data_IF_801846047743
#
_entry.id   IF_801846047743
#
_cell.length_a   1.000
_cell.length_b   1.000
_cell.length_c   1.000
_cell.angle_alpha   90.00
_cell.angle_beta   90.00
_cell.angle_gamma   90.00
#
_symmetry.space_group_name_H-M   'P 1'
#
loop_
_entity.id
_entity.type
_entity.pdbx_description
1 polymer ?
#
# COMPACT_ATOMS: atom_id res chain seq x y z
N UNK A 1 -11.54 0.97 -24.50
CA UNK A 1 -10.37 0.12 -24.86
C UNK A 1 -9.46 0.95 -25.78
N UNK A 2 -9.75 1.48 -26.75
CA UNK A 2 -9.14 2.13 -28.20
C UNK A 2 -8.44 3.52 -27.22
N UNK A 3 -9.39 4.75 -26.33
CA UNK A 3 -8.48 5.95 -26.23
C UNK A 3 -8.12 5.72 -24.36
N UNK A 4 -8.03 4.28 -23.92
CA UNK A 4 -7.05 4.70 -22.57
C UNK A 4 -5.40 4.17 -22.92
N UNK A 5 -5.76 2.67 -24.02
CA UNK A 5 -4.35 2.26 -24.77
C UNK A 5 -4.02 3.40 -25.14
N UNK A 6 -4.84 4.22 -26.06
CA UNK A 6 -4.31 5.51 -26.89
C UNK A 6 -3.62 6.41 -26.07
N UNK A 7 -4.51 6.22 -24.90
CA UNK A 7 -3.75 7.80 -23.29
C UNK A 7 -2.66 6.82 -23.24
N UNK A 8 -2.17 5.77 -22.99
CA UNK A 8 -1.32 5.37 -21.96
C UNK A 8 -0.18 5.35 -23.39
N UNK A 9 -0.28 5.06 -24.49
CA UNK A 9 0.60 5.08 -25.33
C UNK A 9 0.81 6.44 -25.79
N UNK A 10 -0.13 7.47 -25.62
CA UNK A 10 0.20 8.62 -25.67
C UNK A 10 1.13 9.18 -24.65
N UNK A 11 1.07 9.05 -23.42
CA UNK A 11 1.55 9.14 -21.63
C UNK A 11 2.64 8.53 -22.28
N UNK A 12 3.63 6.63 -22.95
CA UNK A 12 4.12 6.63 -23.14
C UNK A 12 4.85 7.30 -24.18
N UNK A 13 4.75 8.03 -25.61
CA UNK A 13 4.56 8.63 -26.51
C UNK A 13 5.50 9.93 -26.10
N UNK A 14 4.93 10.57 -25.18
CA UNK A 14 5.28 11.81 -24.27
C UNK A 14 6.65 11.66 -23.35
N UNK A 15 7.17 10.39 -23.11
CA UNK A 15 8.30 10.48 -22.29
C UNK A 15 8.07 9.96 -20.93
N UNK A 16 6.60 10.02 -20.17
CA UNK A 16 6.76 10.32 -18.89
C UNK A 16 6.71 8.98 -18.38
N UNK A 17 6.37 7.47 -19.23
CA UNK A 17 6.58 6.49 -19.33
C UNK A 17 7.52 6.32 -20.30
N UNK A 18 8.62 5.35 -20.13
CA UNK A 18 9.64 4.93 -20.62
C UNK A 18 9.97 3.82 -21.89
N UNK A 19 8.84 3.65 -22.09
CA UNK A 19 9.38 1.88 -23.14
C UNK A 19 10.05 2.09 -24.09
N UNK A 20 11.14 1.83 -24.54
CA UNK A 20 12.23 1.86 -25.25
C UNK A 20 11.53 1.04 -26.26
N UNK A 21 11.73 1.29 -27.67
CA UNK A 21 10.84 0.10 -28.49
C UNK A 21 12.18 -0.47 -29.02
N UNK A 22 11.98 -2.11 -28.41
CA UNK A 22 12.57 -2.97 -29.44
C UNK A 22 12.55 -3.71 -30.23
N UNK A 23 12.81 -2.64 -31.54
CA UNK A 23 12.75 -3.79 -33.24
C UNK A 23 13.70 -4.42 -33.26
N UNK A 24 13.65 -5.92 -33.43
CA UNK A 24 14.25 -6.84 -33.64
C UNK A 24 14.52 -6.51 -35.19
N UNK A 25 16.35 -6.79 -35.61
CA UNK A 25 17.05 -6.81 -36.85
C UNK A 25 17.52 -8.41 -36.28
N UNK A 26 17.35 -8.88 -37.23
CA UNK A 26 17.84 -10.76 -37.08
C UNK A 26 19.04 -10.54 -38.29
N UNK A 27 20.46 -10.42 -37.53
CA UNK A 27 21.45 -10.42 -38.65
C UNK A 27 22.20 -12.34 -38.14
N UNK A 28 22.06 -12.50 -39.50
CA UNK A 28 22.98 -13.75 -39.23
C UNK A 28 24.43 -14.06 -39.13
N UNK A 29 24.80 -14.95 -38.15
CA UNK A 29 25.83 -15.79 -37.42
C UNK A 29 26.70 -15.73 -38.62
N UNK A 30 27.93 -15.48 -39.26
CA UNK A 30 28.82 -15.87 -39.78
C UNK A 30 30.07 -16.15 -38.82
N UNK A 31 30.78 -17.31 -39.27
CA UNK A 31 31.66 -17.84 -37.87
C UNK A 31 33.17 -16.94 -37.80
N UNK A 32 33.56 -17.12 -37.00
CA UNK A 32 35.65 -16.88 -37.25
C UNK A 32 36.14 -17.15 -35.76
N UNK A 33 36.86 -17.88 -35.77
CA UNK A 33 37.59 -18.56 -34.09
C UNK A 33 38.84 -17.75 -34.08
N UNK A 34 38.95 -16.46 -33.52
CA UNK A 34 40.79 -16.07 -33.96
C UNK A 34 40.96 -15.74 -31.91
N UNK A 35 42.02 -16.38 -31.10
CA UNK A 35 42.83 -16.31 -30.27
C UNK A 35 42.67 -14.61 -29.86
N UNK A 36 43.48 -14.87 -28.48
CA UNK A 36 44.14 -14.12 -27.52
C UNK A 36 43.96 -12.78 -27.72
N UNK A 37 43.95 -11.88 -26.30
CA UNK A 37 44.53 -11.36 -25.72
C UNK A 37 43.86 -10.82 -24.33
N UNK A 38 44.63 -10.45 -23.39
CA UNK A 38 44.33 -10.55 -21.53
C UNK A 38 44.29 -8.80 -21.28
N UNK A 39 43.18 -8.66 -20.36
CA UNK A 39 43.04 -7.12 -20.33
C UNK A 39 41.23 -7.36 -19.83
N UNK A 40 41.34 -8.12 -18.47
CA UNK A 40 39.26 -8.24 -17.93
C UNK A 40 39.55 -6.34 -17.16
N UNK A 41 39.08 -6.15 -17.91
CA UNK A 41 37.75 -4.82 -17.53
C UNK A 41 36.38 -5.93 -17.54
N UNK A 42 35.81 -5.54 -16.16
CA UNK A 42 34.47 -6.26 -16.05
C UNK A 42 33.95 -5.93 -17.09
N UNK A 43 33.68 -7.15 -18.29
CA UNK A 43 32.40 -6.84 -19.15
C UNK A 43 30.84 -7.10 -18.19
N UNK A 44 30.42 -5.81 -17.96
CA UNK A 44 29.02 -6.28 -17.11
C UNK A 44 27.99 -6.76 -18.42
N UNK A 45 27.72 -7.72 -18.41
CA UNK A 45 26.93 -8.92 -19.26
C UNK A 45 25.68 -8.02 -19.22
N UNK A 46 25.02 -7.09 -20.22
CA UNK A 46 24.23 -6.54 -20.73
C UNK A 46 23.23 -7.22 -20.50
N UNK A 47 22.71 -8.31 -20.80
CA UNK A 47 22.51 -9.11 -21.16
C UNK A 47 21.36 -10.08 -20.33
N UNK A 48 21.12 -9.88 -19.24
CA UNK A 48 20.02 -10.38 -17.97
C UNK A 48 19.81 -9.07 -16.91
N UNK A 49 19.69 -8.18 -17.49
CA UNK A 49 18.98 -7.26 -16.34
C UNK A 49 17.02 -7.19 -16.59
N UNK A 50 17.12 -8.10 -15.68
CA UNK A 50 15.50 -8.01 -15.52
C UNK A 50 14.54 -7.10 -15.88
N UNK A 51 14.28 -6.93 -17.25
CA UNK A 51 13.30 -5.97 -17.66
C UNK A 51 12.13 -5.75 -16.55
N UNK A 52 12.08 -4.49 -15.94
CA UNK A 52 10.82 -3.95 -15.06
C UNK A 52 9.99 -3.41 -15.41
N UNK A 53 8.37 -3.90 -15.78
CA UNK A 53 7.57 -2.69 -16.06
C UNK A 53 7.70 -1.49 -15.63
N UNK A 54 7.59 -0.62 -16.52
CA UNK A 54 7.14 0.92 -15.36
C UNK A 54 5.46 1.07 -15.17
N UNK A 55 5.63 1.34 -14.04
CA UNK A 55 4.35 2.07 -13.40
C UNK A 55 3.93 3.38 -13.46
N UNK A 56 3.18 3.29 -13.60
CA UNK A 56 2.42 4.66 -13.84
C UNK A 56 1.37 5.14 -12.70
N UNK A 57 0.95 6.30 -11.98
CA UNK A 57 -0.25 6.46 -11.19
C UNK A 57 -1.36 7.23 -11.71
N UNK A 58 -2.52 6.48 -12.41
CA UNK A 58 -3.12 6.67 -13.35
C UNK A 58 -4.91 7.38 -12.42
N UNK A 59 -4.94 7.81 -11.23
CA UNK A 59 -5.53 8.36 -10.63
C UNK A 59 -5.75 8.15 -8.72
N UNK A 60 -6.45 8.76 -8.08
CA UNK A 60 -5.88 9.12 -6.62
C UNK A 60 -7.46 9.61 -6.19
N UNK A 61 -7.93 9.34 -4.76
CA UNK A 61 -9.31 9.97 -4.51
C UNK A 61 -8.75 9.50 -2.73
N UNK A 62 -9.37 10.06 -1.86
CA UNK A 62 -9.48 10.37 -0.73
C UNK A 62 -10.89 10.70 0.05
N UNK A 63 -11.50 9.98 1.08
CA UNK A 63 -12.47 10.74 1.66
C UNK A 63 -11.91 11.63 2.52
N UNK A 64 -12.83 12.22 3.29
CA UNK A 64 -12.42 13.78 4.34
C UNK A 64 -12.32 12.48 5.64
N UNK A 65 -11.25 13.21 6.13
CA UNK A 65 -10.96 12.75 7.40
C UNK A 65 -11.61 12.96 8.76
N UNK A 66 -12.47 12.38 8.92
CA UNK A 66 -13.41 12.75 10.41
C UNK A 66 -12.96 12.68 11.88
N UNK A 67 -13.17 13.41 12.37
CA UNK A 67 -12.57 13.12 13.85
C UNK A 67 -12.97 11.86 14.36
N UNK A 68 -12.35 11.52 15.85
CA UNK A 68 -12.90 10.69 16.07
C UNK A 68 -14.59 10.46 17.15
N UNK A 69 -15.24 9.74 17.05
CA UNK A 69 -16.54 9.85 17.09
C UNK A 69 -17.28 11.42 16.53
N UNK A 70 -16.56 11.21 15.22
CA UNK A 70 -17.34 12.99 14.76
C UNK A 70 -18.15 12.44 13.41
N UNK A 71 -18.50 13.17 12.42
CA UNK A 71 -18.97 13.12 11.37
C UNK A 71 -19.05 12.11 10.23
N UNK A 72 -18.12 11.16 9.94
CA UNK A 72 -18.02 10.16 9.78
C UNK A 72 -17.96 8.66 10.38
N UNK A 73 -18.14 8.77 11.33
CA UNK A 73 -18.36 7.77 12.58
C UNK A 73 -19.32 6.40 12.35
N UNK A 74 -20.41 6.62 11.30
CA UNK A 74 -21.92 5.87 11.26
C UNK A 74 -21.27 5.04 10.14
N UNK A 75 -20.17 5.43 9.30
CA UNK A 75 -19.57 4.79 7.96
C UNK A 75 -18.14 3.82 8.92
N UNK A 76 -18.72 2.36 8.13
CA UNK A 76 -17.77 0.97 8.25
C UNK A 76 -16.47 1.46 7.42
N UNK A 77 -15.17 1.24 7.77
CA UNK A 77 -14.19 1.06 7.06
C UNK A 77 -13.66 0.83 5.91
N UNK A 78 -14.76 -0.82 5.16
CA UNK A 78 -14.97 -0.74 4.04
C UNK A 78 -16.10 0.19 3.20
N UNK A 79 -17.03 0.87 3.39
CA UNK A 79 -17.65 1.54 3.29
C UNK A 79 -17.00 2.64 2.68
N UNK A 80 -16.49 3.28 3.48
CA UNK A 80 -15.48 4.46 3.05
C UNK A 80 -14.03 4.28 2.06
N UNK A 81 -13.87 2.61 2.20
CA UNK A 81 -12.50 2.35 1.55
C UNK A 81 -13.52 2.02 -0.27
N UNK A 82 -14.87 1.74 -0.05
CA UNK A 82 -15.52 1.93 -1.14
C UNK A 82 -15.57 2.76 -2.54
N UNK A 83 -16.19 3.98 -1.52
CA UNK A 83 -16.36 5.31 -2.13
C UNK A 83 -14.80 6.05 -2.59
N UNK A 84 -13.90 5.66 -1.84
CA UNK A 84 -12.46 6.14 -2.10
C UNK A 84 -12.19 5.32 -3.36
N UNK A 85 -12.12 4.01 -3.75
CA UNK A 85 -11.83 3.39 -5.21
C UNK A 85 -12.58 3.68 -6.10
N UNK A 86 -14.47 4.04 -5.92
CA UNK A 86 -15.08 4.23 -7.21
C UNK A 86 -14.73 5.78 -7.48
N UNK A 87 -14.13 7.07 -6.56
CA UNK A 87 -13.81 7.74 -7.11
C UNK A 87 -12.53 8.07 -7.67
N UNK A 88 -11.70 7.33 -7.38
CA UNK A 88 -10.31 7.13 -7.66
C UNK A 88 -10.50 6.52 -9.21
N UNK A 89 -11.40 5.59 -9.42
CA UNK A 89 -11.76 5.20 -10.71
C UNK A 89 -12.26 6.22 -11.72
N UNK A 90 -13.25 7.17 -11.29
CA UNK A 90 -13.88 7.58 -11.61
C UNK A 90 -12.97 8.80 -12.41
N UNK A 91 -11.96 9.08 -11.33
CA UNK A 91 -11.28 10.46 -11.81
C UNK A 91 -9.99 10.22 -12.87
N UNK A 92 -9.58 8.71 -12.98
CA UNK A 92 -9.34 8.08 -13.46
C UNK A 92 -9.79 7.67 -14.95
N UNK A 93 -11.15 7.81 -15.35
CA UNK A 93 -11.62 7.08 -16.40
C UNK A 93 -11.14 5.88 -16.91
N UNK A 94 -11.10 5.15 -15.70
CA UNK A 94 -10.80 3.81 -15.71
C UNK A 94 -12.13 3.03 -15.96
N UNK A 95 -12.24 2.04 -16.91
CA UNK A 95 -13.61 1.04 -16.35
C UNK A 95 -13.43 0.05 -15.13
N UNK A 96 -14.23 -0.19 -14.43
CA UNK A 96 -13.80 -1.48 -13.03
C UNK A 96 -13.56 -2.75 -13.81
N UNK A 97 -14.54 -2.74 -14.76
CA UNK A 97 -13.99 -4.18 -15.53
C UNK A 97 -12.90 -4.46 -15.60
N UNK A 98 -11.72 -3.62 -16.15
CA UNK A 98 -10.45 -3.85 -16.39
C UNK A 98 -9.54 -4.36 -14.95
N UNK A 99 -9.67 -3.96 -14.08
CA UNK A 99 -9.18 -3.93 -12.61
C UNK A 99 -9.24 -5.40 -12.29
N UNK A 100 -7.81 -5.81 -12.40
CA UNK A 100 -7.46 -7.34 -11.67
C UNK A 100 -7.12 -7.74 -10.30
N UNK A 101 -6.76 -6.70 -9.84
CA UNK A 101 -6.59 -7.58 -8.45
C UNK A 101 -6.74 -5.46 -7.49
N UNK A 102 -7.02 -6.00 -5.79
CA UNK A 102 -7.15 -5.08 -5.52
C UNK A 102 -6.58 -5.27 -3.72
N UNK A 103 -5.15 -4.41 -3.70
CA UNK A 103 -4.52 -4.00 -2.54
C UNK A 103 -4.85 -3.28 -1.60
N UNK A 104 -5.69 -3.41 -0.71
CA UNK A 104 -5.89 -2.28 0.40
C UNK A 104 -5.57 -2.48 2.16
N UNK A 105 -5.25 -1.44 2.67
CA UNK A 105 -4.73 -1.82 4.20
C UNK A 105 -5.73 -1.23 4.84
N UNK A 106 -5.86 -1.88 5.67
CA UNK A 106 -6.27 -2.00 7.19
C UNK A 106 -5.94 -2.55 8.69
N UNK A 107 -5.72 -1.68 9.18
CA UNK A 107 -5.26 -2.38 11.01
C UNK A 107 -6.02 -3.08 11.65
N UNK A 108 -6.98 -2.28 11.89
CA UNK A 108 -7.92 -2.89 12.98
C UNK A 108 -9.62 -3.40 12.32
N UNK A 109 -8.97 -4.76 11.72
CA UNK A 109 -10.04 -5.12 11.15
C UNK A 109 -10.98 -5.98 11.70
N UNK A 110 -11.03 -5.78 12.94
CA UNK A 110 -12.17 -6.79 14.48
C UNK A 110 -13.53 -6.40 13.95
N UNK A 111 -14.69 -7.02 14.03
CA UNK A 111 -16.28 -6.36 13.55
C UNK A 111 -16.37 -5.76 12.12
N UNK A 112 -15.16 -5.79 10.91
CA UNK A 112 -15.39 -5.24 9.85
C UNK A 112 -16.52 -6.52 9.14
N UNK A 113 -15.87 -8.03 9.36
CA UNK A 113 -16.82 -8.97 8.69
C UNK A 113 -15.66 -9.51 7.90
N UNK A 114 -16.14 -10.52 7.02
CA UNK A 114 -14.75 -11.37 6.14
C UNK A 114 -14.53 -10.79 5.24
N UNK A 115 -12.61 -10.51 4.80
CA UNK A 115 -12.50 -10.09 3.86
C UNK A 115 -12.34 -8.70 3.68
N UNK A 116 -11.99 -7.64 4.45
CA UNK A 116 -12.44 -6.23 4.34
C UNK A 116 -12.27 -5.28 2.88
N UNK A 117 -10.91 -5.95 2.14
CA UNK A 117 -10.61 -5.47 1.08
C UNK A 117 -11.79 -5.49 -0.10
N UNK A 118 -11.92 -6.59 0.30
CA UNK A 118 -13.45 -7.74 -0.85
C UNK A 118 -14.88 -6.58 -0.48
N UNK A 119 -15.17 -6.63 0.51
CA UNK A 119 -16.17 -5.56 0.76
C UNK A 119 -16.15 -4.11 0.36
N UNK A 120 -15.02 -3.93 0.76
CA UNK A 120 -14.63 -1.92 -0.38
C UNK A 120 -14.63 -2.43 -1.70
N UNK A 121 -14.17 -3.30 -2.23
CA UNK A 121 -14.63 -3.81 -3.93
C UNK A 121 -15.41 -3.95 -4.83
N UNK A 122 -16.33 -4.71 -3.76
CA UNK A 122 -17.42 -4.78 -4.10
C UNK A 122 -18.19 -3.85 -3.64
N UNK A 123 -18.61 -3.08 -2.89
CA UNK A 123 -19.21 -2.02 -2.58
C UNK A 123 -18.97 -0.93 -3.09
N UNK A 124 -17.66 -0.94 -3.81
CA UNK A 124 -17.27 0.46 -5.18
C UNK A 124 -17.95 -0.23 -6.56
N UNK A 125 -18.20 -1.39 -6.64
CA UNK A 125 -19.06 -1.71 -8.10
C UNK A 125 -18.08 -2.29 -8.79
N UNK A 126 -16.70 -3.31 -8.51
CA UNK A 126 -16.03 -3.75 -9.14
C UNK A 126 -16.60 -5.40 -9.18
N UNK A 127 -16.42 -6.00 -10.02
CA UNK A 127 -16.73 -7.37 -10.34
C UNK A 127 -16.42 -8.42 -9.31
N UNK A 128 -16.95 -9.80 -9.19
CA UNK A 128 -16.45 -10.44 -8.06
C UNK A 128 -15.57 -11.36 -8.75
N UNK A 129 -14.82 -11.26 -10.10
CA UNK A 129 -13.49 -11.26 -10.39
C UNK A 129 -12.07 -11.29 -10.26
N UNK A 130 -12.37 -9.45 -9.32
CA UNK A 130 -10.91 -9.11 -9.34
C UNK A 130 -10.66 -9.34 -7.91
N UNK A 131 -9.68 -10.14 -7.64
CA UNK A 131 -8.35 -10.52 -6.76
C UNK A 131 -8.50 -9.38 -5.60
N UNK A 132 -8.76 -9.64 -4.15
CA UNK A 132 -8.60 -9.19 -3.16
C UNK A 132 -7.52 -9.39 -1.87
N UNK A 133 -6.56 -8.55 -1.93
CA UNK A 133 -5.84 -8.87 -0.43
C UNK A 133 -6.02 -7.53 0.43
N UNK A 134 -5.89 -8.03 1.80
CA UNK A 134 -6.00 -6.89 2.75
C UNK A 134 -4.21 -6.76 3.87
N UNK A 135 -4.28 -5.49 3.55
CA UNK A 135 -2.93 -5.74 4.14
C UNK A 135 -2.49 -5.06 5.30
N UNK A 136 -2.03 -5.75 6.39
CA UNK A 136 -1.62 -4.88 7.69
C UNK A 136 -0.16 -4.86 7.75
N UNK A 137 0.32 -3.59 7.83
CA UNK A 137 1.41 -3.43 8.20
C UNK A 137 1.28 -1.50 9.17
N UNK A 138 0.59 -1.99 10.05
CA UNK A 138 0.20 -1.13 10.89
C UNK A 138 -0.03 0.00 10.19
N UNK A 139 0.16 1.59 10.70
CA UNK A 139 0.31 2.91 10.05
C UNK A 139 0.61 2.65 8.62
N UNK A 140 1.43 1.76 8.26
CA UNK A 140 2.38 1.66 6.69
C UNK A 140 1.43 0.88 6.03
N UNK A 141 0.23 0.28 6.62
CA UNK A 141 -0.77 -0.53 5.36
C UNK A 141 -1.31 -0.16 4.27
N UNK A 142 -1.45 1.31 3.91
CA UNK A 142 -1.99 2.07 2.57
C UNK A 142 -0.99 1.81 2.30
N UNK A 143 0.58 2.13 2.26
CA UNK A 143 1.89 2.35 1.61
C UNK A 143 2.59 0.96 0.94
N UNK A 144 2.24 -0.04 1.80
CA UNK A 144 2.62 -1.33 1.83
C UNK A 144 1.76 -2.13 0.70
N UNK A 145 0.61 -1.52 0.74
CA UNK A 145 -0.68 -1.76 -0.44
C UNK A 145 0.25 -1.21 -1.66
N UNK A 146 0.71 -0.48 -2.01
CA UNK A 146 0.69 0.24 -2.82
C UNK A 146 1.86 -0.32 -3.59
N UNK A 147 2.70 -0.76 -2.56
CA UNK A 147 4.30 -1.57 -2.97
C UNK A 147 3.88 -2.41 -3.79
N UNK A 148 3.03 -3.31 -3.02
CA UNK A 148 2.79 -4.25 -3.89
C UNK A 148 2.15 -4.77 -4.95
N UNK A 149 1.42 -3.55 -4.97
CA UNK A 149 0.56 -3.55 -6.22
C UNK A 149 1.81 -2.92 -7.43
N UNK A 150 2.61 -1.70 -7.06
CA UNK A 150 3.62 -2.00 -7.84
C UNK A 150 4.46 -3.11 -8.68
N UNK A 151 4.75 -3.97 -7.37
CA UNK A 151 5.33 -5.08 -7.61
C UNK A 151 4.43 -6.10 -9.10
N UNK A 152 3.59 -6.13 -8.47
CA UNK A 152 2.56 -7.16 -9.23
C UNK A 152 2.40 -6.35 -10.50
N UNK A 153 2.54 -5.24 -10.67
CA UNK A 153 2.67 -4.48 -12.60
C UNK A 153 3.99 -4.60 -12.71
N UNK A 154 5.16 -4.49 -11.95
CA UNK A 154 6.60 -4.24 -12.45
C UNK A 154 7.07 -6.22 -13.09
N UNK A 155 6.06 -6.94 -12.22
CA UNK A 155 6.45 -8.20 -12.71
C UNK A 155 5.38 -8.83 -13.81
N UNK A 156 4.42 -8.03 -14.44
CA UNK A 156 3.87 -8.43 -15.47
C UNK A 156 2.67 -9.27 -15.11
N UNK A 157 2.49 -9.44 -13.71
CA UNK A 157 1.31 -10.38 -13.27
C UNK A 157 -0.13 -9.67 -13.54
N UNK A 158 -0.18 -8.24 -13.30
CA UNK A 158 -1.34 -7.59 -13.64
C UNK A 158 -0.89 -6.07 -14.15
N UNK A 159 -1.97 -5.21 -15.13
CA UNK A 159 -1.92 -4.50 -15.60
C UNK A 159 -2.57 -3.25 -15.15
N UNK A 160 -3.96 -3.25 -14.22
CA UNK A 160 -4.45 -2.76 -13.61
C UNK A 160 -4.33 -3.19 -12.48
N UNK A 161 -3.88 -2.21 -11.22
CA UNK A 161 -4.26 -2.56 -10.07
C UNK A 161 -4.61 -0.90 -8.85
N UNK A 162 -5.67 -1.65 -8.16
CA UNK A 162 -6.37 -0.87 -6.89
C UNK A 162 -5.49 -0.60 -5.82
N UNK A 163 -5.07 0.07 -5.65
CA UNK A 163 -3.81 0.38 -3.62
C UNK A 163 -4.51 1.40 -3.29
N UNK A 164 -4.72 1.10 -1.87
CA UNK A 164 -4.95 2.23 -1.08
C UNK A 164 -5.02 1.59 0.37
N UNK A 165 -5.76 2.60 1.42
CA UNK A 165 -5.96 1.83 2.46
C UNK A 165 -7.14 2.89 3.06
N UNK A 166 -8.32 1.97 4.34
CA UNK A 166 -9.52 2.41 4.68
C UNK A 166 -9.00 2.19 6.53
N UNK A 167 -9.81 3.17 6.93
CA UNK A 167 -9.37 2.74 8.68
C UNK A 167 -11.24 3.50 9.31
N UNK A 168 -11.37 2.96 10.32
CA UNK A 168 -12.58 3.89 10.91
C UNK A 168 -12.38 3.11 12.74
N UNK A 169 -11.57 4.45 12.80
CA UNK A 169 -11.33 3.60 14.78
C UNK A 169 -12.61 4.46 15.23
N UNK A 170 -13.48 5.03 15.08
CA UNK A 170 -14.41 5.42 15.57
C UNK A 170 -15.31 3.99 15.66
N UNK A 171 -15.04 2.65 14.86
CA UNK A 171 -16.28 1.77 15.13
C UNK A 171 -15.23 0.28 15.73
N UNK A 172 -14.35 0.46 15.62
CA UNK A 172 -13.50 -0.43 16.21
C UNK A 172 -13.90 -1.35 17.64
N UNK A 173 -14.20 -2.15 17.67
CA UNK A 173 -15.12 -3.06 19.02
C UNK A 173 -13.99 -3.08 19.96
N UNK A 174 -14.42 -3.26 21.20
CA UNK A 174 -13.58 -3.85 22.15
C UNK A 174 -13.82 -5.14 22.36
N UNK A 175 -12.19 -5.78 22.90
CA UNK A 175 -12.82 -6.83 22.99
C UNK A 175 -12.75 -7.60 24.63
N UNK A 176 -12.64 -9.13 24.75
CA UNK A 176 -13.06 -9.77 26.11
C UNK A 176 -12.84 -10.89 25.81
N UNK A 177 -11.42 -10.80 25.77
CA UNK A 177 -10.37 -12.43 25.60
C UNK A 177 -10.95 -13.88 25.83
N UNK A 178 -11.78 -13.54 27.32
CA UNK A 178 -11.69 -15.04 27.77
C UNK A 178 -13.03 -15.51 27.35
N UNK A 179 -13.94 -14.23 26.33
CA UNK A 179 -15.68 -14.76 26.34
C UNK A 179 -15.52 -16.12 25.89
N UNK A 180 -14.45 -16.57 24.43
CA UNK A 180 -14.80 -18.16 23.99
C UNK A 180 -14.25 -18.98 24.77
N UNK A 181 -13.15 -18.69 25.84
CA UNK A 181 -12.83 -20.30 26.47
C UNK A 181 -14.05 -19.93 27.83
N UNK A 182 -14.16 -19.35 28.86
CA UNK A 182 -15.10 -19.22 29.93
C UNK A 182 -16.56 -19.22 29.58
N UNK A 183 -16.75 -18.31 28.38
CA UNK A 183 -18.71 -18.21 28.10
C UNK A 183 -18.88 -17.28 29.05
N UNK A 184 -20.14 -17.57 29.62
CA UNK A 184 -20.88 -16.24 30.52
C UNK A 184 -20.34 -16.10 31.75
N UNK A 185 -19.49 -17.16 32.08
CA UNK A 185 -18.68 -16.76 33.51
C UNK A 185 -17.70 -15.63 33.08
N UNK A 186 -16.99 -15.22 31.99
CA UNK A 186 -15.92 -14.35 31.52
C UNK A 186 -17.05 -12.61 32.03
N UNK A 187 -18.12 -13.02 31.81
CA UNK A 187 -19.07 -12.01 32.28
C UNK A 187 -19.26 -11.31 33.42
N UNK A 188 -19.91 -12.11 34.16
CA UNK A 188 -20.14 -12.25 35.74
C UNK A 188 -19.27 -11.04 36.34
N UNK A 189 -18.03 -11.28 36.06
CA UNK A 189 -16.93 -10.57 37.19
C UNK A 189 -17.09 -8.77 36.37
N UNK A 190 -17.76 -7.99 37.26
CA UNK A 190 -17.70 -6.72 36.43
C UNK A 190 -16.75 -6.06 36.91
N UNK A 191 -16.03 -6.42 38.04
CA UNK A 191 -14.65 -5.49 38.12
C UNK A 191 -13.86 -6.07 36.98
N UNK A 192 -13.86 -6.65 36.65
CA UNK A 192 -12.34 -6.89 35.90
C UNK A 192 -12.82 -6.96 33.91
N UNK A 193 -13.69 -6.63 33.85
CA UNK A 193 -14.25 -6.68 32.56
C UNK A 193 -14.05 -5.31 32.38
N UNK A 194 -13.96 -4.06 33.09
CA UNK A 194 -13.44 -2.77 33.10
C UNK A 194 -11.89 -2.49 32.97
N UNK A 195 -10.90 -3.57 33.35
CA UNK A 195 -9.39 -3.67 33.46
C UNK A 195 -8.79 -4.39 32.76
N UNK A 196 -9.29 -5.16 31.62
CA UNK A 196 -8.90 -5.59 30.55
C UNK A 196 -9.10 -5.70 29.22
N UNK A 197 -9.39 -4.17 29.02
CA UNK A 197 -9.65 -3.54 27.69
C UNK A 197 -7.53 -3.79 27.39
N UNK A 198 -7.51 -4.76 26.25
CA UNK A 198 -6.10 -4.52 25.63
C UNK A 198 -5.50 -2.85 25.29
N UNK A 199 -5.24 -1.70 25.93
CA UNK A 199 -4.79 -0.75 25.45
C UNK A 199 -4.02 -0.60 24.11
N UNK A 200 -4.58 -0.72 23.16
CA UNK A 200 -3.94 -0.77 21.53
C UNK A 200 -3.17 0.17 21.76
N UNK A 201 -3.43 0.85 22.88
CA UNK A 201 -1.73 1.88 22.46
C UNK A 201 -0.34 1.20 23.25
N UNK A 202 0.33 1.24 21.98
CA UNK A 202 1.99 0.41 22.58
C UNK A 202 2.07 1.38 23.92
N UNK A 203 2.68 0.51 24.95
CA UNK A 203 3.51 1.00 25.73
C UNK A 203 5.03 1.92 25.02
N UNK A 204 4.99 3.32 25.38
CA UNK A 204 5.89 4.47 24.72
C UNK A 204 7.46 3.52 24.92
N UNK A 205 7.72 3.12 23.83
CA UNK A 205 9.32 2.38 23.65
C UNK A 205 10.16 3.99 23.70
N UNK A 206 10.93 4.44 24.91
CA UNK A 206 11.36 5.38 25.32
C UNK A 206 12.96 5.23 24.90
N UNK A 207 13.23 5.31 23.25
CA UNK A 207 14.20 4.80 22.52
C UNK A 207 15.21 6.09 22.48
N UNK A 208 15.70 6.26 24.10
CA UNK A 208 16.93 6.77 24.13
C UNK A 208 17.93 6.28 23.16
N UNK A 209 18.27 6.86 21.84
CA UNK A 209 18.88 6.94 21.08
C UNK A 209 20.29 7.59 21.79
N UNK A 210 21.31 6.27 22.06
CA UNK A 210 22.80 6.99 22.22
C UNK A 210 23.73 6.90 21.10
N UNK A 211 23.97 7.82 20.67
CA UNK A 211 24.48 8.63 19.61
C UNK A 211 25.79 8.65 19.88
N UNK A 212 26.80 7.90 20.11
CA UNK A 212 28.27 7.78 20.26
C UNK A 212 28.95 6.78 19.33
N UNK A 213 29.01 7.45 18.48
CA UNK A 213 30.31 6.76 17.31
C UNK A 213 30.23 8.13 16.19
N UNK A 214 31.26 8.53 16.18
CA UNK A 214 31.45 9.75 14.84
C UNK A 214 32.34 8.34 14.10
N UNK A 215 31.87 8.57 12.71
CA UNK A 215 32.46 7.41 11.50
C UNK A 215 32.30 8.68 10.48
N UNK A 216 33.48 8.86 9.37
CA UNK A 216 34.05 10.01 8.41
C UNK A 216 33.72 9.28 7.26
N UNK A 217 33.15 10.58 5.90
CA UNK A 217 32.57 9.65 5.00
C UNK A 217 31.60 9.35 4.10
N UNK A 218 30.70 10.86 3.18
CA UNK A 218 30.13 10.66 2.40
C UNK A 218 29.04 9.20 2.30
N UNK A 219 28.08 9.25 3.05
CA UNK A 219 26.73 7.99 2.45
C UNK A 219 26.02 8.86 2.78
N UNK A 220 25.29 9.74 1.95
CA UNK A 220 23.94 10.78 2.06
C UNK A 220 23.33 9.40 1.97
N UNK A 221 22.91 8.06 2.82
CA UNK A 221 21.40 8.06 2.49
C UNK A 221 20.47 8.64 3.52
N UNK A 222 20.17 9.67 2.75
CA UNK A 222 18.44 10.10 3.05
C UNK A 222 17.52 9.59 3.47
N UNK A 223 18.03 8.55 4.65
CA UNK A 223 16.63 8.28 5.18
C UNK A 223 16.21 9.18 6.65
N UNK A 224 15.76 9.93 6.39
CA UNK A 224 15.02 11.12 6.71
C UNK A 224 13.96 11.67 6.10
N UNK A 225 12.71 10.72 5.65
CA UNK A 225 11.14 10.96 5.29
C UNK A 225 10.76 10.76 6.75
N UNK A 226 10.52 11.68 7.61
CA UNK A 226 9.40 12.03 8.46
C UNK A 226 8.34 12.67 7.69
N UNK A 227 6.95 11.97 8.15
CA UNK A 227 5.83 12.21 7.84
C UNK A 227 4.96 11.44 6.94
N UNK A 228 3.34 10.72 7.65
CA UNK A 228 2.53 11.63 8.48
C UNK A 228 1.75 10.46 8.79
N UNK A 229 0.96 10.61 10.14
CA UNK A 229 -0.58 9.93 10.28
C UNK A 229 -1.14 9.44 11.61
N UNK A 230 -0.52 10.17 12.66
CA UNK A 230 -1.40 10.02 13.52
C UNK A 230 -0.79 10.70 15.28
N UNK A 231 0.74 10.53 15.25
CA UNK A 231 1.24 10.82 16.76
C UNK A 231 1.64 11.84 17.14
N UNK A 232 1.66 13.20 16.53
CA UNK A 232 2.29 13.92 16.75
C UNK A 232 1.30 15.48 17.01
N UNK A 233 0.27 15.34 17.10
CA UNK A 233 -0.53 16.22 17.36
C UNK A 233 -1.64 16.13 19.02
N UNK A 234 -0.69 15.60 19.54
CA UNK A 234 -1.33 15.75 21.48
C UNK A 234 0.23 16.45 22.06
N UNK A 235 0.90 16.23 21.43
CA UNK A 235 2.32 17.23 22.16
C UNK A 235 2.60 18.34 22.22
N UNK A 236 1.47 19.73 21.05
CA UNK A 236 1.57 20.86 21.24
C UNK A 236 0.59 21.68 21.68
N UNK A 237 -0.29 21.02 22.74
CA UNK A 237 -0.79 21.90 23.10
C UNK A 237 -0.71 22.39 25.01
N UNK A 238 0.65 21.77 25.25
CA UNK A 238 1.16 22.50 26.44
C UNK A 238 1.68 23.57 26.33
N UNK A 239 0.75 24.96 26.57
CA UNK A 239 1.27 26.08 26.18
C UNK A 239 2.26 26.47 27.57
N UNK A 240 3.50 27.37 27.41
CA UNK A 240 4.11 28.33 27.94
C UNK A 240 3.70 28.84 29.27
N UNK A 241 3.93 28.61 30.38
CA UNK A 241 5.25 29.54 31.18
C UNK A 241 5.84 29.18 31.45
#
# INVERSE_FOLDING_TARGET
MAEMEEKAKELRKKGLCRAKESGGESREEEKGVADRKQGGEAVRDESTDARLEDVCIVGVARTPMGGFLGTLSSLSATKLGSIAIQSALKRANVDPTLVQEVFFGNVLSANLGQAPARQATLGAGLPNTVVCTTVNKVCASGMKATMLAAQSIQLGINDIVVAGGMESMSNVPKYIAELRAKGKRALKDKKSVNKRYIQLSPPAINLSLHTKHSLPGSLLFAAIWLTTGCCFLHMLRGGII
#
